data_IF_752329101021
#
_entry.id   IF_752329101021
#
_cell.length_a   1.000
_cell.length_b   1.000
_cell.length_c   1.000
_cell.angle_alpha   90.00
_cell.angle_beta   90.00
_cell.angle_gamma   90.00
#
_symmetry.space_group_name_H-M   'P 1'
#
loop_
_entity.id
_entity.type
_entity.pdbx_description
1 polymer ?
#
# COMPACT_ATOMS: atom_id res chain seq x y z
N UNK A 1 2.56 7.32 -25.01
CA UNK A 1 2.77 6.42 -24.05
C UNK A 1 2.16 6.82 -22.80
N UNK A 2 0.72 5.54 -21.86
CA UNK A 2 0.37 5.46 -20.63
C UNK A 2 0.56 5.29 -20.07
N UNK A 3 1.18 5.93 -18.75
CA UNK A 3 1.66 5.26 -17.53
C UNK A 3 0.45 4.86 -16.48
N UNK A 4 0.58 3.96 -16.04
CA UNK A 4 -0.49 3.40 -14.89
C UNK A 4 -1.70 3.13 -16.05
N UNK A 5 -1.40 1.88 -17.11
CA UNK A 5 -2.59 2.23 -18.02
C UNK A 5 -3.64 1.11 -17.78
N UNK A 6 -3.67 0.62 -16.31
CA UNK A 6 -5.20 -0.17 -15.64
C UNK A 6 -6.07 0.75 -15.41
N UNK A 7 -5.58 2.36 -15.68
CA UNK A 7 -6.40 3.68 -15.36
C UNK A 7 -6.93 4.44 -16.80
N UNK A 8 -6.15 3.29 -18.43
CA UNK A 8 -6.95 3.99 -19.28
C UNK A 8 -8.13 3.85 -19.84
N UNK A 9 -8.94 2.61 -19.28
CA UNK A 9 -10.58 2.37 -19.28
C UNK A 9 -11.14 4.03 -18.87
N UNK A 10 -10.65 4.49 -17.65
CA UNK A 10 -11.74 6.52 -17.00
C UNK A 10 -12.08 6.74 -18.39
N UNK A 11 -13.36 7.21 -18.28
CA UNK A 11 -13.85 8.67 -19.42
C UNK A 11 -13.08 9.28 -20.10
N UNK A 12 -12.10 9.92 -18.67
CA UNK A 12 -11.27 11.09 -19.91
C UNK A 12 -9.99 10.71 -20.35
N UNK A 13 -9.25 9.44 -19.88
CA UNK A 13 -8.31 8.73 -20.02
C UNK A 13 -8.97 8.19 -21.90
N UNK A 14 -10.18 7.92 -22.01
CA UNK A 14 -10.90 7.68 -23.07
C UNK A 14 -10.78 8.61 -24.22
N UNK A 15 -11.14 9.75 -23.45
CA UNK A 15 -11.51 11.06 -24.34
C UNK A 15 -10.62 11.71 -24.73
N UNK A 16 -8.97 11.48 -24.22
CA UNK A 16 -7.34 11.74 -24.28
C UNK A 16 -7.24 10.51 -25.83
N UNK A 17 -7.25 9.55 -25.32
CA UNK A 17 -6.88 8.75 -26.48
C UNK A 17 -7.69 8.71 -27.41
N UNK A 18 -9.00 9.25 -27.62
CA UNK A 18 -9.62 9.09 -28.67
C UNK A 18 -9.05 10.36 -29.56
N UNK A 19 -9.00 11.54 -28.95
CA UNK A 19 -8.43 12.29 -29.49
C UNK A 19 -7.19 12.20 -30.01
N UNK A 20 -5.75 11.78 -29.97
CA UNK A 20 -4.92 11.16 -30.34
C UNK A 20 -4.67 10.00 -31.54
N UNK A 21 -5.79 9.60 -31.24
CA UNK A 21 -6.24 8.15 -32.23
C UNK A 21 -6.78 9.06 -33.80
N UNK A 22 -6.87 10.15 -33.65
CA UNK A 22 -7.16 10.77 -34.96
C UNK A 22 -5.77 10.66 -36.26
N UNK A 23 -4.84 10.67 -35.75
CA UNK A 23 -3.86 10.64 -36.48
C UNK A 23 -3.63 9.17 -36.35
N UNK A 24 -3.84 9.08 -37.99
CA UNK A 24 -4.11 7.25 -37.81
C UNK A 24 -2.07 6.50 -37.90
N UNK A 25 -1.30 7.47 -38.16
CA UNK A 25 0.38 7.13 -37.26
C UNK A 25 0.59 7.23 -36.04
N UNK A 26 -0.54 7.50 -34.95
CA UNK A 26 -0.79 7.58 -33.64
C UNK A 26 -0.61 6.01 -33.01
N UNK A 27 0.20 5.20 -32.67
CA UNK A 27 0.19 4.08 -31.76
C UNK A 27 0.14 4.26 -29.85
N UNK A 28 -0.96 3.97 -29.13
CA UNK A 28 -0.89 3.97 -27.96
C UNK A 28 -0.30 2.86 -27.00
N UNK A 29 0.41 3.68 -26.58
CA UNK A 29 1.09 2.14 -25.39
C UNK A 29 0.77 2.31 -24.18
N UNK A 30 0.75 1.66 -23.55
CA UNK A 30 0.38 1.26 -22.09
C UNK A 30 1.19 0.53 -21.14
N UNK A 31 2.01 0.88 -20.03
CA UNK A 31 2.40 0.59 -19.38
C UNK A 31 1.78 0.37 -18.15
N UNK A 32 1.91 -0.60 -16.76
CA UNK A 32 1.36 -0.56 -15.65
C UNK A 32 2.06 -2.67 -15.05
N UNK A 33 1.92 -1.74 -13.80
CA UNK A 33 2.68 -3.36 -12.78
C UNK A 33 0.92 -3.83 -12.51
N UNK A 34 -0.26 -3.57 -12.53
CA UNK A 34 -1.01 -3.79 -12.11
C UNK A 34 -2.30 -4.13 -13.01
N UNK A 35 -1.95 -5.76 -14.10
CA UNK A 35 -3.53 -4.92 -15.07
C UNK A 35 -4.79 -5.31 -15.28
N UNK A 36 -4.86 -5.80 -13.27
CA UNK A 36 -6.24 -6.23 -12.95
C UNK A 36 -6.89 -4.60 -12.43
N UNK A 37 -8.22 -4.42 -12.76
CA UNK A 37 -9.06 -3.32 -12.02
C UNK A 37 -10.04 -3.63 -11.15
N UNK A 38 -10.09 -2.97 -9.95
CA UNK A 38 -11.40 -3.18 -9.26
C UNK A 38 -12.78 -3.25 -9.35
N UNK A 39 -13.35 -2.90 -10.76
CA UNK A 39 -14.12 -2.42 -11.16
C UNK A 39 -14.41 -3.71 -12.52
N UNK A 40 -13.30 -4.43 -12.38
CA UNK A 40 -13.39 -5.57 -13.56
C UNK A 40 -13.37 -5.40 -15.26
N UNK A 41 -13.29 -4.27 -15.35
CA UNK A 41 -13.14 -3.06 -16.53
C UNK A 41 -11.74 -3.51 -16.94
N UNK A 42 -11.93 -4.81 -17.58
CA UNK A 42 -10.47 -5.18 -18.62
C UNK A 42 -9.87 -4.12 -19.41
N UNK A 43 -8.36 -4.26 -19.79
CA UNK A 43 -7.83 -3.26 -20.48
C UNK A 43 -7.89 -3.43 -22.03
N UNK A 44 -8.47 -4.95 -22.40
CA UNK A 44 -8.88 -5.49 -23.43
C UNK A 44 -9.89 -3.87 -24.34
N UNK A 45 -10.82 -3.08 -23.35
CA UNK A 45 -11.42 -2.34 -24.04
C UNK A 45 -10.83 -1.12 -24.49
N UNK A 46 -9.06 -0.78 -24.44
CA UNK A 46 -8.75 0.42 -24.92
C UNK A 46 -7.54 -0.32 -25.83
N UNK A 47 -6.74 -1.52 -25.46
CA UNK A 47 -5.91 -1.61 -25.94
C UNK A 47 -5.85 -2.98 -26.55
N UNK A 48 -5.12 -3.42 -27.87
CA UNK A 48 -6.24 -4.38 -28.59
C UNK A 48 -5.44 -5.15 -28.19
N UNK A 49 -3.98 -5.43 -28.01
CA UNK A 49 -2.62 -6.60 -28.05
C UNK A 49 -2.07 -5.99 -26.42
N UNK A 50 -1.49 -7.19 -25.70
CA UNK A 50 -0.50 -7.18 -24.86
C UNK A 50 0.78 -8.10 -25.60
N UNK A 51 1.70 -7.03 -25.23
CA UNK A 51 2.79 -7.38 -26.15
C UNK A 51 4.14 -7.75 -25.11
N UNK A 52 4.14 -7.59 -24.05
CA UNK A 52 4.78 -8.06 -23.00
C UNK A 52 3.97 -8.61 -21.59
N UNK A 53 4.28 -9.45 -21.00
CA UNK A 53 3.83 -9.79 -19.64
C UNK A 53 4.82 -10.66 -18.75
N UNK A 54 5.46 -9.63 -17.62
CA UNK A 54 5.94 -10.06 -16.84
C UNK A 54 5.95 -9.43 -15.18
N UNK A 55 5.76 -11.25 -14.97
CA UNK A 55 5.02 -10.91 -13.22
C UNK A 55 6.21 -11.00 -12.87
N UNK A 56 6.08 -10.46 -11.72
CA UNK A 56 6.79 -10.72 -10.39
C UNK A 56 7.49 -11.70 -10.05
N UNK A 57 7.84 -12.95 -10.33
CA UNK A 57 8.42 -14.19 -10.46
C UNK A 57 9.24 -14.63 -11.34
N UNK A 58 8.94 -13.68 -12.52
CA UNK A 58 10.18 -13.19 -13.68
C UNK A 58 10.83 -12.52 -13.16
N UNK A 59 10.59 -11.23 -12.43
CA UNK A 59 11.68 -10.27 -11.87
C UNK A 59 12.56 -10.37 -10.89
N UNK A 60 12.08 -12.26 -10.38
CA UNK A 60 13.02 -12.33 -9.25
C UNK A 60 13.40 -12.96 -9.50
N UNK A 61 13.96 -14.08 -10.45
CA UNK A 61 14.52 -15.04 -11.28
C UNK A 61 15.72 -14.22 -12.07
N UNK A 62 15.37 -13.00 -12.52
CA UNK A 62 16.30 -12.31 -13.65
C UNK A 62 16.76 -11.46 -12.67
N UNK A 63 16.70 -11.03 -11.43
CA UNK A 63 17.85 -10.17 -10.31
C UNK A 63 17.04 -8.75 -10.64
N UNK A 64 15.67 -8.73 -11.21
CA UNK A 64 15.33 -7.31 -10.90
C UNK A 64 14.83 -7.03 -9.64
N UNK A 65 14.14 -7.78 -9.01
CA UNK A 65 13.08 -7.84 -8.31
C UNK A 65 13.99 -8.64 -6.70
N UNK A 66 14.04 -8.52 -5.65
CA UNK A 66 14.36 -9.53 -4.24
C UNK A 66 13.32 -10.46 -4.14
N UNK A 67 13.27 -11.53 -3.49
CA UNK A 67 12.53 -12.76 -3.35
C UNK A 67 11.53 -12.05 -2.00
N UNK A 68 10.36 -12.17 -1.81
CA UNK A 68 9.69 -11.51 -0.66
C UNK A 68 9.43 -12.68 0.51
N UNK A 69 9.97 -12.24 1.61
CA UNK A 69 9.77 -13.38 2.65
C UNK A 69 8.59 -13.06 3.01
N UNK A 70 7.61 -13.71 3.09
CA UNK A 70 5.90 -13.72 3.91
C UNK A 70 6.04 -14.19 5.06
N UNK A 71 5.72 -13.70 6.11
CA UNK A 71 5.31 -14.07 7.36
C UNK A 71 4.04 -13.39 8.35
N UNK A 72 3.56 -14.37 8.58
CA UNK A 72 1.74 -14.28 8.70
C UNK A 72 1.65 -14.00 10.72
N UNK A 73 1.42 -12.97 10.85
CA UNK A 73 1.32 -12.95 12.52
C UNK A 73 -0.86 -13.27 12.71
N UNK A 74 -0.39 -14.35 13.74
CA UNK A 74 -1.89 -14.50 14.31
C UNK A 74 -2.43 -13.32 15.15
N UNK A 75 -3.62 -12.56 15.21
CA UNK A 75 -4.13 -12.13 15.99
C UNK A 75 -5.31 -12.58 16.97
N UNK A 76 -5.14 -13.09 18.16
CA UNK A 76 -5.69 -14.31 18.50
C UNK A 76 -7.28 -13.00 18.76
N UNK A 77 -8.49 -13.95 18.79
CA UNK A 77 -9.93 -13.65 18.47
C UNK A 77 -10.26 -12.59 17.64
N UNK A 78 -9.18 -12.40 16.57
CA UNK A 78 -9.74 -11.76 15.15
C UNK A 78 -10.85 -12.46 14.68
N UNK A 79 -11.75 -12.17 14.51
CA UNK A 79 -13.07 -12.83 13.77
C UNK A 79 -13.51 -11.93 12.23
N UNK A 80 -13.29 -11.73 11.75
CA UNK A 80 -13.99 -11.06 10.04
C UNK A 80 -15.26 -11.67 9.22
N UNK A 81 -15.09 -12.77 9.80
CA UNK A 81 -16.60 -13.87 8.82
C UNK A 81 -17.89 -13.18 9.26
N UNK A 82 -17.85 -12.08 9.87
CA UNK A 82 -19.09 -11.68 10.14
C UNK A 82 -19.07 -10.12 9.14
N UNK A 83 -17.69 -9.72 8.84
CA UNK A 83 -18.12 -8.26 8.30
C UNK A 83 -18.58 -8.34 6.49
N UNK A 84 -19.06 -7.54 6.43
CA UNK A 84 -19.87 -7.90 4.99
C UNK A 84 -18.78 -7.17 4.16
N UNK A 85 -19.20 -7.81 2.98
CA UNK A 85 -18.48 -7.17 2.08
C UNK A 85 -19.10 -6.27 0.64
N UNK A 86 -18.59 -5.11 0.64
CA UNK A 86 -19.32 -4.24 -0.35
C UNK A 86 -18.52 -4.27 -1.21
N UNK A 87 -18.90 -3.76 -2.39
CA UNK A 87 -17.76 -3.45 -3.88
C UNK A 87 -16.68 -4.01 -3.99
N UNK A 88 -17.13 -5.89 -3.48
CA UNK A 88 -15.59 -6.61 -3.48
C UNK A 88 -14.68 -6.63 -2.31
N UNK A 89 -15.05 -5.60 -1.39
CA UNK A 89 -13.83 -5.45 -0.62
C UNK A 89 -14.37 -5.40 0.82
N UNK A 90 -13.86 -5.95 1.82
CA UNK A 90 -14.23 -5.78 3.57
C UNK A 90 -15.10 -4.39 3.84
N UNK A 91 -16.23 -4.36 4.53
CA UNK A 91 -16.70 -3.01 4.91
C UNK A 91 -16.22 -2.20 5.54
N UNK A 92 -15.30 -1.00 5.52
CA UNK A 92 -14.74 0.01 5.96
C UNK A 92 -14.97 0.17 7.34
N UNK A 93 -16.43 0.37 7.08
CA UNK A 93 -16.66 1.04 9.01
C UNK A 93 -16.28 -0.50 10.07
N UNK A 94 -17.03 -1.49 9.66
CA UNK A 94 -16.96 -2.56 10.55
C UNK A 94 -15.73 -3.03 10.52
N UNK A 95 -14.77 -3.02 10.17
CA UNK A 95 -13.70 -3.36 10.06
C UNK A 95 -12.58 -2.74 11.01
N UNK A 96 -12.84 -1.05 10.22
CA UNK A 96 -12.19 -0.16 11.16
C UNK A 96 -12.51 -0.30 12.93
N UNK A 97 -13.87 -0.57 13.15
CA UNK A 97 -14.32 -1.53 14.60
C UNK A 97 -13.81 -2.11 15.23
N UNK A 98 -13.24 -3.22 14.43
CA UNK A 98 -12.92 -4.45 15.21
C UNK A 98 -10.97 -4.04 15.14
N UNK A 99 -10.38 -3.33 14.39
CA UNK A 99 -9.10 -3.54 14.04
C UNK A 99 -8.32 -2.20 15.32
N UNK A 100 -9.36 -1.78 15.73
CA UNK A 100 -9.23 -0.58 16.63
C UNK A 100 -9.36 -0.94 17.94
N UNK A 101 -9.79 -2.46 18.37
CA UNK A 101 -9.57 -2.39 19.45
C UNK A 101 -8.43 -2.47 19.95
N UNK A 102 -8.17 -2.01 21.47
CA UNK A 102 -6.51 -2.10 21.91
C UNK A 102 -6.45 -3.19 21.97
N UNK A 103 -6.79 -4.41 22.56
CA UNK A 103 -6.17 -6.01 22.19
C UNK A 103 -5.23 -5.88 20.91
N UNK A 104 -6.23 -5.51 19.41
CA UNK A 104 -5.87 -6.28 18.38
C UNK A 104 -4.77 -5.25 17.98
N UNK A 105 -4.73 -4.09 18.09
CA UNK A 105 -3.90 -2.58 17.92
C UNK A 105 -2.12 -3.04 18.74
N UNK A 106 -2.27 -3.74 19.62
CA UNK A 106 -0.98 -4.67 20.86
C UNK A 106 -0.47 -5.67 19.77
N UNK A 107 -1.22 -6.81 19.68
CA UNK A 107 -1.25 -8.11 18.55
C UNK A 107 -0.78 -8.01 17.26
N UNK A 108 -0.90 -6.25 16.64
CA UNK A 108 -0.51 -6.07 15.18
C UNK A 108 1.15 -5.29 15.36
N UNK A 109 1.26 -4.79 16.16
CA UNK A 109 2.14 -3.92 16.63
C UNK A 109 3.39 -4.47 16.93
N UNK A 110 3.44 -5.55 17.95
CA UNK A 110 4.50 -6.57 18.53
C UNK A 110 5.10 -6.92 17.38
N UNK A 111 4.50 -7.95 16.91
CA UNK A 111 4.77 -8.60 15.57
C UNK A 111 6.32 -8.04 14.32
N UNK A 112 5.32 -6.48 14.20
CA UNK A 112 6.24 -5.37 13.51
C UNK A 112 7.19 -5.33 14.02
N UNK A 113 7.48 -4.85 15.56
CA UNK A 113 8.63 -4.59 15.60
C UNK A 113 9.88 -5.20 16.20
N UNK A 114 9.41 -6.76 16.37
CA UNK A 114 10.01 -7.57 16.40
C UNK A 114 10.58 -8.42 15.36
N UNK A 115 10.14 -8.23 14.06
CA UNK A 115 10.42 -8.31 12.24
C UNK A 115 11.90 -6.91 12.53
N UNK A 116 11.02 -5.81 12.50
CA UNK A 116 11.67 -4.81 11.90
C UNK A 116 13.31 -4.03 12.74
N UNK A 117 13.15 -4.58 13.82
CA UNK A 117 14.29 -4.72 14.92
C UNK A 117 14.84 -3.47 15.10
N UNK A 118 16.11 -2.96 15.03
CA UNK A 118 16.28 -1.51 15.56
C UNK A 118 17.08 -0.74 13.99
N UNK A 119 17.04 -1.30 12.97
CA UNK A 119 17.79 -0.95 11.75
C UNK A 119 16.48 -0.99 10.72
N UNK A 120 15.93 -1.97 10.04
CA UNK A 120 15.00 -1.88 9.41
C UNK A 120 13.73 -0.73 9.10
N UNK A 121 13.69 -0.64 8.31
CA UNK A 121 12.78 0.08 7.70
C UNK A 121 11.79 0.22 7.13
N UNK A 122 10.27 0.25 7.62
CA UNK A 122 9.26 -0.38 7.84
C UNK A 122 8.01 0.75 7.36
N UNK A 123 6.88 -0.02 6.45
CA UNK A 123 5.49 0.62 5.75
C UNK A 123 4.08 -0.40 6.29
N UNK A 124 3.84 0.55 7.35
CA UNK A 124 2.52 -0.27 7.84
C UNK A 124 1.73 0.15 6.80
N UNK A 125 0.69 -0.06 6.43
CA UNK A 125 -0.88 0.02 5.50
C UNK A 125 -2.11 -0.59 6.99
N UNK A 126 -2.44 0.85 6.83
CA UNK A 126 -3.92 0.80 7.56
C UNK A 126 -5.34 0.66 7.50
N UNK A 127 -6.48 0.57 8.08
CA UNK A 127 -7.82 0.54 7.36
C UNK A 127 -8.35 1.65 8.03
N UNK A 128 -7.45 2.54 8.24
CA UNK A 128 -8.08 4.13 9.48
C UNK A 128 -7.21 5.13 9.62
N UNK A 129 -7.58 6.60 9.34
CA UNK A 129 -6.35 6.99 9.95
C UNK A 129 -6.08 6.96 11.46
N UNK A 130 -7.23 6.62 12.20
CA UNK A 130 -6.98 6.40 13.89
C UNK A 130 -6.36 5.01 14.40
N UNK A 131 -6.50 3.97 13.25
CA UNK A 131 -5.53 3.00 13.41
C UNK A 131 -4.30 3.36 13.75
N UNK A 132 -3.69 4.01 11.98
CA UNK A 132 -2.09 4.09 11.90
C UNK A 132 -1.89 5.45 13.29
N UNK A 133 -2.27 6.34 13.58
CA UNK A 133 -2.09 7.09 14.84
C UNK A 133 -1.40 5.80 16.43
N UNK A 134 -2.80 5.14 16.32
CA UNK A 134 -2.52 4.24 17.76
C UNK A 134 -1.51 3.07 17.42
N UNK A 135 -1.17 2.33 15.91
CA UNK A 135 -0.37 1.91 15.88
C UNK A 135 1.01 2.41 15.90
N UNK A 136 1.58 3.55 15.73
CA UNK A 136 2.55 4.36 15.60
C UNK A 136 3.16 4.60 17.12
N UNK A 137 1.68 4.64 18.19
CA UNK A 137 2.29 5.00 19.47
C UNK A 137 2.22 3.02 20.37
N UNK A 138 1.78 2.03 19.57
CA UNK A 138 2.17 1.37 20.05
C UNK A 138 3.57 0.25 19.11
N UNK A 139 4.06 0.97 18.62
CA UNK A 139 5.07 0.62 17.79
C UNK A 139 6.25 1.49 18.69
N UNK A 140 6.44 2.32 19.19
CA UNK A 140 7.23 3.60 19.82
C UNK A 140 7.17 2.77 21.42
N UNK A 141 6.28 2.42 22.50
CA UNK A 141 5.94 1.77 23.18
C UNK A 141 7.08 0.32 23.12
N UNK A 142 6.45 -0.18 21.59
CA UNK A 142 7.33 -1.53 21.75
C UNK A 142 8.73 -1.88 21.68
N UNK A 143 9.12 -0.54 20.88
CA UNK A 143 10.45 -0.93 20.41
C UNK A 143 11.23 -0.29 21.49
N UNK A 144 10.60 0.88 22.34
CA UNK A 144 11.27 1.87 23.39
C UNK A 144 11.61 0.45 24.93
N UNK A 145 10.65 -0.83 24.99
CA UNK A 145 11.06 -1.54 26.03
C UNK A 145 11.79 -2.60 25.30
N UNK A 146 11.78 -2.52 23.84
CA UNK A 146 12.53 -3.92 23.56
C UNK A 146 13.99 -3.70 23.10
N UNK A 147 14.29 -2.43 23.08
CA UNK A 147 15.89 -1.96 22.86
C UNK A 147 16.51 -0.55 23.28
N UNK A 148 15.31 -0.17 24.61
CA UNK A 148 15.91 0.94 25.48
C UNK A 148 15.99 2.37 24.56
N UNK A 149 15.49 2.80 23.62
CA UNK A 149 15.94 3.75 22.81
C UNK A 149 14.40 3.82 22.10
N UNK A 150 14.47 5.12 21.51
CA UNK A 150 13.18 5.62 20.97
C UNK A 150 13.48 6.24 19.62
N UNK A 151 11.96 5.89 18.94
CA UNK A 151 12.31 5.06 17.39
C UNK A 151 11.21 6.02 16.82
N UNK A 152 11.62 6.52 15.44
CA UNK A 152 10.52 7.33 14.75
C UNK A 152 9.45 7.05 13.64
N UNK A 153 8.10 6.94 14.48
CA UNK A 153 6.97 5.78 13.76
C UNK A 153 6.07 7.17 13.66
N UNK A 154 5.63 7.45 12.57
CA UNK A 154 5.21 8.62 12.11
C UNK A 154 4.09 7.78 11.44
N UNK A 155 2.38 8.69 11.31
CA UNK A 155 1.08 8.18 10.94
C UNK A 155 1.46 8.97 9.51
N UNK A 156 1.22 8.82 8.34
CA UNK A 156 0.74 9.43 6.96
C UNK A 156 -0.32 8.93 6.41
N UNK A 157 -1.20 10.03 6.71
CA UNK A 157 -2.93 9.80 6.02
C UNK A 157 -3.32 10.73 5.17
N UNK A 158 -4.73 10.93 4.46
CA UNK A 158 -5.29 11.41 3.98
C UNK A 158 -5.81 13.17 4.46
N UNK A 159 -5.13 13.54 5.58
CA UNK A 159 -5.73 14.93 6.31
C UNK A 159 -4.51 15.73 5.88
N UNK A 160 -3.47 15.58 5.58
CA UNK A 160 -2.60 16.63 5.16
C UNK A 160 -2.85 16.66 3.28
N UNK A 161 -3.14 17.32 2.73
CA UNK A 161 -3.05 17.50 1.17
C UNK A 161 -1.56 17.05 0.56
N UNK A 162 -1.18 16.73 -0.48
CA UNK A 162 -0.22 16.37 -1.10
C UNK A 162 0.75 17.50 -1.21
N UNK A 163 0.14 18.66 -1.65
CA UNK A 163 1.06 19.97 -1.65
C UNK A 163 1.34 20.42 0.22
N UNK A 164 0.81 19.78 1.34
CA UNK A 164 1.54 20.39 2.57
C UNK A 164 2.74 19.74 2.77
N UNK A 165 3.71 21.09 3.17
CA UNK A 165 5.12 21.27 3.78
C UNK A 165 5.34 20.28 4.76
N UNK A 166 4.52 20.19 6.01
CA UNK A 166 4.50 18.80 6.68
C UNK A 166 4.61 17.26 6.08
N UNK A 167 3.79 17.16 5.47
CA UNK A 167 3.47 16.13 4.73
C UNK A 167 4.94 15.77 3.55
N UNK A 168 5.00 16.79 3.03
CA UNK A 168 6.39 16.53 2.10
C UNK A 168 7.88 16.10 3.07
N UNK A 169 7.53 16.87 3.95
CA UNK A 169 8.41 16.78 5.27
C UNK A 169 8.96 15.19 5.83
N UNK A 170 7.79 14.66 5.86
CA UNK A 170 7.16 13.49 6.56
C UNK A 170 8.21 12.42 5.30
N UNK A 171 7.78 12.58 4.28
CA UNK A 171 8.13 11.41 2.92
C UNK A 171 9.09 11.77 2.98
N UNK A 172 10.19 13.25 2.88
CA UNK A 172 11.28 13.42 2.69
C UNK A 172 12.35 12.62 3.74
N UNK A 173 12.00 12.30 5.66
CA UNK A 173 12.14 12.04 6.56
C UNK A 173 12.29 10.37 6.16
N UNK A 174 11.35 9.95 5.91
CA UNK A 174 11.22 8.68 5.63
C UNK A 174 12.31 7.92 4.58
N UNK A 175 11.95 8.65 3.60
CA UNK A 175 13.24 8.07 2.40
C UNK A 175 14.81 8.41 2.71
N UNK A 176 15.11 9.58 3.75
CA UNK A 176 16.25 9.81 4.36
C UNK A 176 16.80 8.48 5.41
N UNK A 177 15.47 7.69 5.82
CA UNK A 177 15.90 6.73 6.97
C UNK A 177 15.65 7.19 8.21
N UNK A 178 15.28 8.83 8.35
CA UNK A 178 15.13 9.09 9.71
C UNK A 178 14.05 9.01 10.48
N UNK A 179 13.06 8.48 9.70
CA UNK A 179 11.68 7.85 10.22
C UNK A 179 11.94 6.20 9.78
N UNK A 180 11.94 5.34 10.76
CA UNK A 180 11.91 4.09 10.63
C UNK A 180 10.33 3.46 9.96
N UNK A 181 9.21 3.75 10.74
CA UNK A 181 7.75 3.48 10.81
C UNK A 181 7.09 4.35 10.22
N UNK A 182 6.28 3.89 9.00
CA UNK A 182 5.28 5.01 8.14
C UNK A 182 4.25 4.32 8.47
N UNK A 183 3.95 4.75 9.37
CA UNK A 183 1.90 4.16 9.54
C UNK A 183 1.14 4.52 8.18
N UNK A 184 1.00 3.77 7.30
CA UNK A 184 0.05 4.76 6.25
C UNK A 184 -1.54 4.09 6.09
N UNK A 185 -2.21 5.06 5.72
CA UNK A 185 -3.81 5.01 5.85
C UNK A 185 -4.13 5.66 4.44
N UNK A 186 -4.38 4.53 3.21
CA UNK A 186 -4.62 5.11 2.02
C UNK A 186 -4.05 6.59 1.27
N UNK A 187 -2.77 6.81 1.37
CA UNK A 187 -1.54 7.61 0.89
C UNK A 187 -0.53 7.34 -0.19
N UNK A 188 0.38 6.26 0.75
CA UNK A 188 1.78 6.01 -0.05
C UNK A 188 1.38 4.44 -0.77
N UNK A 189 0.24 4.24 -1.19
CA UNK A 189 -0.25 3.24 -1.97
C UNK A 189 0.59 2.96 -3.28
N UNK A 190 0.04 4.23 -4.30
CA UNK A 190 0.59 3.76 -5.80
C UNK A 190 1.98 5.19 -6.06
N UNK A 191 2.54 4.68 -7.04
CA UNK A 191 3.84 5.19 -7.18
C UNK A 191 5.02 6.43 -5.87
N UNK A 192 4.32 5.39 -4.84
CA UNK A 192 5.73 5.42 -3.40
C UNK A 192 7.05 4.97 -3.85
N UNK A 193 7.72 5.70 -4.18
CA UNK A 193 8.79 4.88 -4.38
C UNK A 193 9.81 4.83 -3.04
N UNK A 194 10.79 4.04 -2.29
CA UNK A 194 11.04 4.21 -0.93
C UNK A 194 12.11 3.06 -1.11
N UNK A 195 13.53 3.05 -2.03
CA UNK A 195 13.85 1.82 -1.74
C UNK A 195 14.53 1.05 -0.30
N UNK A 196 14.58 2.09 0.57
CA UNK A 196 15.36 1.70 2.06
C UNK A 196 14.57 0.97 2.69
N UNK A 197 13.06 0.60 2.32
CA UNK A 197 12.07 0.09 3.20
C UNK A 197 12.47 -1.73 3.44
N UNK A 198 12.32 -2.13 4.34
CA UNK A 198 12.78 -3.79 4.26
C UNK A 198 11.60 -4.37 4.94
N UNK A 199 10.44 -3.79 5.37
CA UNK A 199 9.14 -4.28 6.00
C UNK A 199 8.09 -3.83 5.12
N UNK A 200 6.76 -4.73 4.82
CA UNK A 200 6.25 -4.25 4.59
C UNK A 200 5.08 -5.17 5.62
N UNK A 201 4.29 -4.24 6.57
CA UNK A 201 3.44 -4.99 7.13
C UNK A 201 1.56 -4.66 7.01
N UNK A 202 1.06 -4.92 6.50
CA UNK A 202 -0.44 -5.44 6.24
C UNK A 202 -1.13 -5.41 7.28
N UNK A 203 -1.82 -4.55 7.70
CA UNK A 203 -2.41 -4.11 9.17
C UNK A 203 -3.95 -3.99 8.23
N UNK A 204 -4.37 -4.11 7.29
CA UNK A 204 -5.60 -3.77 6.74
C UNK A 204 -5.82 -5.56 5.73
N UNK A 205 -6.81 -6.41 6.10
CA UNK A 205 -7.31 -7.92 6.09
C UNK A 205 -8.10 -6.95 4.33
N UNK A 206 -8.38 -7.59 3.13
CA UNK A 206 -8.31 -6.94 2.36
C UNK A 206 -8.87 -8.54 1.26
N UNK A 207 -9.90 -8.32 0.85
CA UNK A 207 -10.43 -9.69 -0.27
C UNK A 207 -9.60 -8.21 -1.82
N UNK A 208 -9.68 -7.52 -1.96
CA UNK A 208 -9.23 -6.98 -3.43
C UNK A 208 -7.97 -7.27 -3.57
N UNK A 209 -7.43 -7.82 -4.51
CA UNK A 209 -6.31 -8.34 -5.28
C UNK A 209 -5.54 -7.32 -5.88
N UNK A 210 -6.08 -6.20 -5.98
CA UNK A 210 -5.32 -4.70 -6.33
C UNK A 210 -4.97 -3.97 -5.03
N UNK A 211 -5.03 -4.11 -4.08
CA UNK A 211 -4.73 -3.83 -2.91
C UNK A 211 -3.82 -4.92 -2.22
N UNK A 212 -3.82 -5.91 -2.42
CA UNK A 212 -2.82 -6.69 -1.73
C UNK A 212 -1.56 -6.72 -2.86
#
# INVERSE_FOLDING_TARGET
>A
LIDEAHRAAAVTYRRVIKHFLQNPECCVVGVTATPDRLDGIGMGNVFQVASSDLNVLWGVENGWLVGPRQLFAKIDGLDLREVRTIGGDLDTSQLQRILELEKNLHEMAKPIVDVAGQDKQAIVFTASVKQAHSICEKIRDYHNRAFGSDTQAVALDGTLSPQDPKRKQIVKEFKAGSIQFLCNCGVATEGFDAPGVRLIAIGRPTKSRALY
#
